data_IF_398635916583
#
_entry.id   IF_398635916583
#
_cell.length_a   1.000
_cell.length_b   1.000
_cell.length_c   1.000
_cell.angle_alpha   90.00
_cell.angle_beta   90.00
_cell.angle_gamma   90.00
#
_symmetry.space_group_name_H-M   'P 1'
#
loop_
_entity.id
_entity.type
_entity.pdbx_description
1 polymer ?
#
# COMPACT_ATOMS: atom_id res chain seq x y z
N UNK A 1 -33.74 6.52 21.49
CA UNK A 1 -32.91 7.39 21.09
C UNK A 1 -31.56 6.91 21.79
N UNK A 2 -30.86 6.45 20.83
CA UNK A 2 -29.42 5.83 21.07
C UNK A 2 -28.45 6.92 21.03
N UNK A 3 -27.72 7.54 21.89
CA UNK A 3 -26.87 7.79 22.14
C UNK A 3 -25.30 7.39 21.81
N UNK A 4 -24.39 8.19 21.50
CA UNK A 4 -22.77 7.28 21.11
C UNK A 4 -22.60 6.51 22.67
N UNK A 5 -21.87 5.91 22.34
CA UNK A 5 -21.28 4.62 23.03
C UNK A 5 -20.28 4.65 23.47
N UNK A 6 -19.85 4.71 25.12
CA UNK A 6 -18.20 4.52 25.00
C UNK A 6 -17.28 4.03 24.22
N UNK A 7 -17.49 3.03 23.41
CA UNK A 7 -16.68 2.12 22.51
C UNK A 7 -16.58 2.96 20.78
N UNK A 8 -17.35 3.93 21.16
CA UNK A 8 -17.16 4.99 19.64
C UNK A 8 -15.77 6.29 20.37
N UNK A 9 -15.84 6.15 21.52
CA UNK A 9 -14.71 7.33 21.90
C UNK A 9 -13.31 6.69 21.85
N UNK A 10 -12.98 7.72 21.27
CA UNK A 10 -11.18 8.10 21.53
C UNK A 10 -10.18 7.75 22.46
N UNK A 11 -10.57 7.56 23.38
CA UNK A 11 -10.17 7.73 24.67
C UNK A 11 -10.33 6.12 25.43
N UNK A 12 -11.44 5.46 24.50
CA UNK A 12 -11.62 4.21 25.08
C UNK A 12 -10.71 3.40 24.71
N UNK A 13 -10.28 2.24 25.61
CA UNK A 13 -9.36 1.53 25.51
C UNK A 13 -9.41 0.03 26.42
N UNK A 14 -9.81 -0.99 25.81
CA UNK A 14 -10.22 -2.14 26.84
C UNK A 14 -11.24 -1.78 27.74
N UNK A 15 -12.39 -1.32 28.05
CA UNK A 15 -12.94 -1.22 28.95
C UNK A 15 -12.48 -0.34 30.22
N UNK A 16 -11.56 0.67 29.43
CA UNK A 16 -10.75 1.99 30.67
C UNK A 16 -11.09 3.13 30.18
N UNK A 17 -11.13 4.30 30.39
CA UNK A 17 -11.81 5.46 29.85
C UNK A 17 -10.44 6.16 29.96
N UNK A 18 -8.97 5.91 29.07
CA UNK A 18 -7.99 6.94 29.49
C UNK A 18 -7.88 8.23 29.80
N UNK A 19 -8.84 8.83 29.58
CA UNK A 19 -8.92 10.16 29.83
C UNK A 19 -9.19 10.59 31.35
N UNK A 20 -10.12 9.80 31.92
CA UNK A 20 -10.29 9.56 33.80
C UNK A 20 -9.44 8.88 34.36
N UNK A 21 -8.78 7.24 33.51
CA UNK A 21 -7.98 6.46 34.58
C UNK A 21 -9.08 5.22 35.16
N UNK A 22 -10.82 5.68 34.63
CA UNK A 22 -11.43 4.91 35.30
C UNK A 22 -11.92 3.64 34.09
N UNK A 23 -12.33 2.08 34.97
CA UNK A 23 -13.30 1.40 33.97
C UNK A 23 -14.36 1.74 33.55
N UNK A 24 -14.97 1.89 32.67
CA UNK A 24 -15.87 2.15 31.35
C UNK A 24 -16.53 0.71 30.71
N UNK A 25 -17.97 0.59 30.84
CA UNK A 25 -18.21 -0.56 30.21
C UNK A 25 -18.56 0.23 28.68
N UNK A 26 -18.94 -1.17 27.85
CA UNK A 26 -18.58 0.12 26.01
C UNK A 26 -19.61 0.22 25.50
N UNK A 27 -20.88 -0.35 26.44
CA UNK A 27 -22.08 -0.14 25.61
C UNK A 27 -23.08 1.06 26.33
N UNK A 28 -22.06 1.45 27.27
CA UNK A 28 -22.97 2.91 27.95
C UNK A 28 -22.93 4.20 27.24
N UNK A 29 -23.79 4.51 27.64
CA UNK A 29 -23.88 6.03 26.91
C UNK A 29 -22.75 7.04 27.47
N UNK A 30 -21.97 7.69 26.12
CA UNK A 30 -20.60 8.13 26.34
C UNK A 30 -20.89 9.47 27.10
N UNK A 31 -19.83 9.58 28.22
CA UNK A 31 -19.79 11.17 28.73
C UNK A 31 -19.78 12.17 27.89
N UNK A 32 -20.14 13.22 28.94
CA UNK A 32 -19.95 14.94 27.88
C UNK A 32 -18.78 14.97 27.45
N UNK A 33 -17.54 14.70 27.78
CA UNK A 33 -15.94 14.76 26.83
C UNK A 33 -16.10 13.81 25.81
N UNK A 34 -16.87 13.27 25.32
CA UNK A 34 -16.88 12.49 24.11
C UNK A 34 -16.16 12.79 23.09
N UNK A 35 -14.73 12.46 22.32
CA UNK A 35 -14.42 12.46 21.69
C UNK A 35 -14.31 11.58 19.82
N UNK A 36 -15.54 11.68 19.26
CA UNK A 36 -15.48 10.57 18.37
C UNK A 36 -14.38 10.09 17.89
N UNK A 37 -14.04 8.82 17.74
CA UNK A 37 -12.63 7.83 17.17
C UNK A 37 -12.66 8.02 15.86
N UNK A 38 -11.73 8.59 15.04
CA UNK A 38 -12.12 8.70 13.82
C UNK A 38 -12.11 7.89 12.53
N UNK A 39 -12.75 7.68 11.86
CA UNK A 39 -12.83 5.80 11.11
C UNK A 39 -11.37 6.61 10.60
N UNK A 40 -10.73 4.93 10.82
CA UNK A 40 -9.11 4.74 10.36
C UNK A 40 -9.54 5.12 8.66
N UNK A 41 -8.64 6.10 7.94
CA UNK A 41 -8.72 6.25 6.40
C UNK A 41 -8.23 5.09 6.30
N UNK A 42 -8.32 4.19 5.32
CA UNK A 42 -7.78 3.30 4.51
C UNK A 42 -6.86 3.34 4.37
N UNK A 43 -5.49 2.72 4.47
CA UNK A 43 -4.48 2.63 3.39
C UNK A 43 -4.56 3.17 1.73
N UNK A 44 -4.04 4.28 1.72
CA UNK A 44 -4.13 5.10 0.28
C UNK A 44 -3.02 4.41 0.22
N UNK A 45 -3.20 3.30 -0.68
CA UNK A 45 -1.71 3.23 -1.51
C UNK A 45 -1.04 4.45 -1.88
N UNK A 46 0.25 4.31 -1.57
CA UNK A 46 1.25 5.20 -1.92
C UNK A 46 1.32 5.57 -3.29
N UNK A 47 1.51 7.21 -3.59
CA UNK A 47 1.29 7.34 -5.41
C UNK A 47 2.17 6.33 -5.72
N UNK A 48 2.18 6.08 -7.35
CA UNK A 48 3.37 5.52 -7.92
C UNK A 48 4.43 6.48 -8.04
N UNK A 49 5.88 6.22 -7.82
CA UNK A 49 6.72 7.10 -7.70
C UNK A 49 7.69 6.55 -8.75
N UNK A 50 7.57 8.13 -9.69
CA UNK A 50 8.43 8.10 -11.14
C UNK A 50 9.51 7.16 -11.01
N UNK A 51 10.13 6.09 -11.53
CA UNK A 51 11.25 5.41 -11.61
C UNK A 51 12.34 6.08 -12.67
N UNK A 52 13.14 7.39 -12.39
CA UNK A 52 14.11 8.05 -13.04
C UNK A 52 14.96 7.34 -13.35
N UNK A 53 15.06 6.16 -14.20
CA UNK A 53 16.11 5.36 -14.23
C UNK A 53 16.38 4.17 -15.16
N UNK A 54 15.44 3.91 -16.03
CA UNK A 54 15.13 2.65 -16.84
C UNK A 54 16.01 2.82 -18.22
N UNK A 55 16.24 1.93 -18.46
CA UNK A 55 17.30 2.57 -19.96
C UNK A 55 16.62 2.15 -21.01
N UNK A 56 16.39 3.17 -21.96
CA UNK A 56 14.97 3.63 -22.75
C UNK A 56 14.96 2.04 -23.48
N UNK A 57 14.58 1.23 -24.30
CA UNK A 57 14.68 0.56 -24.62
C UNK A 57 15.31 0.58 -26.37
N UNK A 58 15.69 -0.43 -26.82
CA UNK A 58 16.31 -0.14 -28.28
C UNK A 58 15.69 0.07 -29.64
N UNK A 59 15.27 0.66 -30.24
CA UNK A 59 14.12 0.80 -31.17
C UNK A 59 14.31 -0.24 -31.77
N UNK A 60 13.28 -0.58 -32.55
CA UNK A 60 12.91 -2.03 -32.87
C UNK A 60 13.75 -2.54 -33.90
N UNK A 61 14.31 -1.23 -34.67
CA UNK A 61 15.15 -1.60 -36.29
C UNK A 61 16.97 -2.37 -35.45
N UNK A 62 17.31 -2.01 -34.37
CA UNK A 62 18.42 -2.69 -33.65
C UNK A 62 17.88 -3.78 -33.45
N UNK A 63 16.93 -4.21 -32.45
CA UNK A 63 16.95 -5.64 -32.21
C UNK A 63 16.62 -6.46 -33.50
N UNK A 64 15.59 -6.13 -34.84
CA UNK A 64 16.09 -7.03 -35.97
C UNK A 64 17.11 -7.22 -36.47
N UNK A 65 18.36 -6.41 -36.39
CA UNK A 65 19.34 -5.94 -36.77
C UNK A 65 20.35 -7.15 -36.03
N UNK A 66 20.23 -6.74 -34.52
CA UNK A 66 20.88 -8.10 -33.53
C UNK A 66 20.32 -9.48 -33.89
N UNK A 67 19.05 -10.01 -33.77
CA UNK A 67 19.04 -11.43 -34.66
C UNK A 67 19.51 -11.80 -35.59
N UNK A 68 19.18 -11.01 -36.75
CA UNK A 68 20.02 -11.47 -38.24
C UNK A 68 21.34 -12.06 -37.45
N UNK A 69 22.25 -10.74 -36.95
CA UNK A 69 23.23 -11.28 -36.69
C UNK A 69 23.64 -12.58 -36.10
N UNK A 70 23.03 -12.43 -34.68
CA UNK A 70 22.92 -13.92 -34.34
C UNK A 70 22.87 -15.20 -35.13
N UNK A 71 21.44 -15.11 -35.58
CA UNK A 71 21.25 -16.31 -36.24
C UNK A 71 22.53 -16.54 -37.19
N UNK A 72 23.24 -15.31 -38.28
CA UNK A 72 24.31 -15.62 -38.75
C UNK A 72 25.73 -16.55 -38.16
N UNK A 73 25.90 -16.22 -36.82
CA UNK A 73 26.86 -16.18 -36.21
C UNK A 73 26.82 -17.65 -35.47
N UNK A 74 25.62 -17.95 -35.59
CA UNK A 74 24.89 -19.65 -34.70
C UNK A 74 25.50 -20.63 -36.07
N UNK A 75 24.91 -20.25 -37.32
CA UNK A 75 24.86 -20.63 -38.39
C UNK A 75 26.59 -20.89 -39.24
N UNK A 76 27.18 -19.85 -38.49
CA UNK A 76 28.57 -19.87 -38.97
C UNK A 76 30.09 -21.10 -38.16
N UNK A 77 29.03 -21.26 -37.25
CA UNK A 77 29.73 -22.05 -35.91
C UNK A 77 29.48 -23.61 -36.43
N UNK A 78 28.96 -24.11 -37.39
CA UNK A 78 27.86 -25.56 -37.40
C UNK A 78 28.59 -26.21 -39.27
N UNK A 79 29.98 -25.76 -39.46
CA UNK A 79 30.23 -26.87 -40.40
C UNK A 79 31.68 -26.92 -40.34
N UNK A 80 31.84 -27.42 -39.48
CA UNK A 80 33.71 -27.27 -39.07
C UNK A 80 33.43 -28.70 -38.17
N UNK A 81 32.82 -29.82 -38.31
CA UNK A 81 33.53 -31.04 -37.51
C UNK A 81 33.32 -32.35 -38.83
#
# INVERSE_FOLDING_TARGET
MSGPTHSQCVYFRNGLCTLRGIQVPPNEPACPNFMPKAPQAQPQAPPPIPIYGQPLPPPRVMQRVRRRLMRRRRRGWGWRS
#
